data_IF_101947815419
#
_entry.id   IF_101947815419
#
_cell.length_a   1.000
_cell.length_b   1.000
_cell.length_c   1.000
_cell.angle_alpha   90.00
_cell.angle_beta   90.00
_cell.angle_gamma   90.00
#
_symmetry.space_group_name_H-M   'P 1'
#
loop_
_entity.id
_entity.type
_entity.pdbx_description
1 polymer ?
#
# COMPACT_ATOMS: atom_id res chain seq x y z
N UNK A 1 -55.66 42.71 -34.91
CA UNK A 1 -55.85 42.51 -33.60
C UNK A 1 -55.75 40.90 -33.29
N UNK A 2 -55.60 40.42 -33.68
CA UNK A 2 -55.38 38.92 -33.32
C UNK A 2 -53.74 38.70 -32.57
N UNK A 3 -52.82 38.99 -33.33
CA UNK A 3 -51.38 38.72 -32.68
C UNK A 3 -51.12 39.86 -31.78
N UNK A 4 -51.73 40.84 -31.29
CA UNK A 4 -51.72 41.84 -30.10
C UNK A 4 -51.93 41.22 -28.75
N UNK A 5 -52.61 39.95 -29.03
CA UNK A 5 -53.23 39.07 -27.36
C UNK A 5 -51.89 38.39 -27.54
N UNK A 6 -51.78 37.96 -28.36
CA UNK A 6 -50.84 36.49 -28.02
C UNK A 6 -49.08 37.22 -27.93
N UNK A 7 -48.76 38.30 -28.41
CA UNK A 7 -47.37 38.63 -28.20
C UNK A 7 -47.88 39.35 -26.18
N UNK A 8 -48.57 39.38 -25.59
CA UNK A 8 -49.04 39.97 -24.41
C UNK A 8 -48.74 38.37 -23.56
N UNK A 9 -49.59 37.61 -23.95
CA UNK A 9 -49.59 36.31 -23.38
C UNK A 9 -48.04 35.33 -23.04
N UNK A 10 -47.16 35.90 -23.89
CA UNK A 10 -45.37 35.79 -24.26
C UNK A 10 -45.03 36.37 -23.33
N UNK A 11 -45.36 37.80 -22.50
CA UNK A 11 -44.80 38.94 -21.61
C UNK A 11 -45.29 38.28 -20.21
N UNK A 12 -46.07 37.64 -20.43
CA UNK A 12 -46.60 37.18 -18.71
C UNK A 12 -45.88 35.73 -18.38
N UNK A 13 -44.40 35.97 -18.56
CA UNK A 13 -43.17 34.96 -18.18
C UNK A 13 -43.27 35.41 -16.78
N UNK A 14 -42.79 34.81 -15.56
CA UNK A 14 -42.70 34.60 -14.59
C UNK A 14 -42.11 35.95 -13.90
N UNK A 15 -42.64 36.70 -13.65
CA UNK A 15 -41.59 37.79 -13.19
C UNK A 15 -42.18 37.92 -11.84
N UNK A 16 -42.97 36.48 -11.06
CA UNK A 16 -43.33 36.37 -9.53
C UNK A 16 -41.45 35.49 -8.89
N UNK A 17 -40.59 34.97 -10.23
CA UNK A 17 -39.18 34.51 -9.36
C UNK A 17 -38.43 35.60 -9.19
N UNK A 18 -38.84 36.60 -8.92
CA UNK A 18 -37.87 37.57 -8.38
C UNK A 18 -37.86 38.15 -6.75
N UNK A 19 -39.24 37.58 -5.98
CA UNK A 19 -39.03 37.94 -4.45
C UNK A 19 -37.69 37.59 -3.86
N UNK A 20 -36.87 37.65 -4.01
CA UNK A 20 -35.34 37.66 -2.80
C UNK A 20 -36.10 37.49 -1.74
N UNK A 21 -35.77 36.04 -1.04
CA UNK A 21 -36.14 35.61 -0.04
C UNK A 21 -35.41 35.96 0.83
N UNK A 22 -36.38 36.49 1.98
CA UNK A 22 -36.03 37.54 2.83
C UNK A 22 -34.72 36.75 4.11
N UNK A 23 -34.67 35.76 4.22
CA UNK A 23 -33.56 34.54 4.50
C UNK A 23 -32.71 33.97 3.26
N UNK A 24 -31.56 34.84 3.42
CA UNK A 24 -30.35 34.00 2.09
C UNK A 24 -30.34 32.74 2.51
N UNK A 25 -30.92 31.82 1.76
CA UNK A 25 -30.93 30.38 1.92
C UNK A 25 -29.51 30.17 2.38
N UNK A 26 -29.29 29.32 3.45
CA UNK A 26 -28.19 28.37 3.91
C UNK A 26 -27.06 28.55 2.70
N UNK A 27 -25.90 29.33 2.24
CA UNK A 27 -25.55 28.66 0.77
C UNK A 27 -24.57 27.74 1.08
N UNK A 28 -24.00 27.85 2.45
CA UNK A 28 -23.23 26.48 2.89
C UNK A 28 -23.97 24.97 2.51
N UNK A 29 -24.86 25.10 3.16
CA UNK A 29 -26.17 23.75 3.34
C UNK A 29 -26.13 23.52 2.11
N UNK A 30 -26.05 24.51 0.90
CA UNK A 30 -26.94 24.11 -0.35
C UNK A 30 -25.94 23.65 -1.16
N UNK A 31 -24.40 24.13 -1.17
CA UNK A 31 -23.27 23.92 -1.52
C UNK A 31 -22.82 22.14 -0.89
N UNK A 32 -23.10 22.19 0.43
CA UNK A 32 -22.71 20.66 1.25
C UNK A 32 -23.01 20.08 0.81
N UNK A 33 -24.42 20.04 0.54
CA UNK A 33 -25.86 19.22 0.07
C UNK A 33 -25.44 19.04 -1.48
N UNK A 34 -24.94 19.83 -2.26
CA UNK A 34 -24.40 19.50 -3.70
C UNK A 34 -23.19 19.19 -4.10
N UNK A 35 -22.53 19.21 -3.09
CA UNK A 35 -21.02 18.08 -3.26
C UNK A 35 -21.25 16.86 -2.76
N UNK A 36 -22.26 16.17 -1.70
CA UNK A 36 -22.37 15.31 -1.61
C UNK A 36 -23.23 14.22 -2.64
N UNK A 37 -24.04 15.01 -3.03
CA UNK A 37 -24.74 14.33 -4.45
C UNK A 37 -24.02 14.22 -5.63
N UNK A 38 -23.16 15.31 -5.58
CA UNK A 38 -22.23 14.84 -6.76
C UNK A 38 -21.39 13.95 -6.31
N UNK A 39 -20.75 13.44 -5.00
CA UNK A 39 -19.40 12.22 -4.51
C UNK A 39 -20.38 11.44 -4.55
N UNK A 40 -21.68 11.09 -4.69
CA UNK A 40 -22.58 9.56 -4.52
C UNK A 40 -22.60 9.44 -5.51
N UNK A 41 -22.87 10.38 -6.65
CA UNK A 41 -23.30 9.80 -8.08
C UNK A 41 -21.61 9.67 -9.20
N UNK A 42 -20.85 10.12 -8.54
CA UNK A 42 -19.54 9.54 -8.76
C UNK A 42 -19.09 8.57 -8.36
N UNK A 43 -19.27 8.15 -7.00
CA UNK A 43 -19.21 6.73 -5.97
C UNK A 43 -20.50 5.89 -7.01
N UNK A 44 -21.54 6.28 -7.25
CA UNK A 44 -22.31 4.74 -7.72
C UNK A 44 -21.75 4.83 -9.19
N UNK A 45 -21.16 5.93 -10.11
CA UNK A 45 -20.79 5.14 -11.27
C UNK A 45 -19.70 4.76 -10.83
N UNK A 46 -18.83 4.96 -10.00
CA UNK A 46 -17.22 3.87 -9.98
C UNK A 46 -17.73 2.93 -9.07
N UNK A 47 -18.98 2.65 -8.60
CA UNK A 47 -19.51 1.17 -7.88
C UNK A 47 -19.14 0.33 -8.96
N UNK A 48 -19.71 0.22 -9.72
CA UNK A 48 -19.24 -1.83 -11.00
C UNK A 48 -17.90 -1.50 -11.18
N UNK A 49 -17.20 -0.39 -10.87
CA UNK A 49 -15.72 -1.09 -11.07
C UNK A 49 -14.75 -1.39 -9.73
N UNK A 50 -15.24 -0.66 -8.52
CA UNK A 50 -15.24 -0.82 -7.49
C UNK A 50 -15.29 -2.72 -6.82
N UNK A 51 -16.43 -2.98 -7.52
CA UNK A 51 -16.84 -3.98 -7.40
C UNK A 51 -16.70 -5.47 -8.01
N UNK A 52 -15.69 -5.23 -9.15
CA UNK A 52 -14.63 -5.56 -10.11
C UNK A 52 -13.30 -5.97 -9.54
N UNK A 53 -12.85 -4.41 -8.54
CA UNK A 53 -11.67 -4.30 -7.98
C UNK A 53 -11.39 -5.48 -6.80
N UNK A 54 -12.92 -5.62 -6.56
CA UNK A 54 -12.98 -6.21 -5.20
C UNK A 54 -13.30 -7.85 -5.31
N UNK A 55 -13.54 -8.38 -6.31
CA UNK A 55 -13.69 -9.84 -6.60
C UNK A 55 -11.86 -9.69 -7.29
N UNK A 56 -11.46 -9.08 -8.35
CA UNK A 56 -10.00 -9.43 -7.96
C UNK A 56 -9.35 -9.31 -7.45
N UNK A 57 -9.49 -8.92 -5.80
CA UNK A 57 -8.81 -8.55 -4.77
C UNK A 57 -9.04 -10.01 -4.12
N UNK A 58 -10.48 -10.41 -3.48
CA UNK A 58 -10.76 -11.80 -3.00
C UNK A 58 -10.36 -12.56 -4.03
N UNK A 59 -10.08 -13.05 -5.43
CA UNK A 59 -9.41 -13.82 -6.15
C UNK A 59 -8.08 -14.40 -5.64
N UNK A 60 -6.97 -12.78 -5.59
CA UNK A 60 -5.82 -12.99 -5.35
C UNK A 60 -5.66 -13.23 -3.54
N UNK A 61 -6.56 -12.80 -2.31
CA UNK A 61 -6.42 -12.68 -1.23
C UNK A 61 -6.22 -13.98 -0.90
N UNK A 62 -6.19 -15.22 -1.28
CA UNK A 62 -5.04 -16.98 -0.47
C UNK A 62 -3.70 -16.55 -1.20
N UNK A 63 -3.84 -16.00 -2.03
CA UNK A 63 -2.28 -16.02 -2.40
C UNK A 63 -1.45 -14.87 -1.42
N UNK A 64 -2.55 -13.55 -1.56
CA UNK A 64 -1.71 -12.50 -0.66
C UNK A 64 -1.28 -13.09 1.11
N UNK A 65 -2.29 -13.85 1.08
CA UNK A 65 -2.44 -14.77 3.14
C UNK A 65 -1.63 -15.54 3.06
N UNK A 66 -0.92 -16.08 1.93
CA UNK A 66 -0.12 -17.16 1.87
C UNK A 66 0.93 -16.98 1.34
N UNK A 67 1.50 -15.45 1.58
CA UNK A 67 3.00 -15.16 1.15
C UNK A 67 2.84 -13.64 2.06
N UNK A 68 1.89 -13.77 3.45
CA UNK A 68 2.36 -13.00 4.40
C UNK A 68 3.22 -13.62 5.49
N UNK A 69 3.16 -15.06 6.10
CA UNK A 69 4.47 -15.20 6.56
C UNK A 69 6.07 -15.01 5.97
N UNK A 70 5.39 -15.51 4.53
CA UNK A 70 7.58 -15.06 4.05
C UNK A 70 7.78 -13.41 3.86
N UNK A 71 6.61 -12.72 3.91
CA UNK A 71 6.62 -11.32 4.06
C UNK A 71 6.75 -10.92 5.14
N UNK A 72 6.59 -11.56 6.72
CA UNK A 72 7.03 -11.10 7.86
C UNK A 72 8.58 -11.13 8.33
N UNK A 73 9.19 -12.94 7.26
CA UNK A 73 10.22 -13.55 7.57
C UNK A 73 11.14 -12.43 6.75
N UNK A 74 11.03 -12.06 5.70
CA UNK A 74 12.04 -10.77 5.22
C UNK A 74 11.38 -9.54 5.78
N UNK A 75 10.44 -9.23 6.49
CA UNK A 75 10.47 -7.93 7.16
C UNK A 75 11.72 -7.81 8.55
N UNK A 76 12.24 -9.01 9.38
CA UNK A 76 12.45 -9.81 10.43
C UNK A 76 14.20 -9.14 9.63
N UNK A 77 14.26 -10.07 8.55
CA UNK A 77 15.47 -9.88 8.17
C UNK A 77 15.78 -8.57 7.80
N UNK A 78 14.85 -7.93 7.12
CA UNK A 78 15.51 -6.89 6.62
C UNK A 78 15.37 -5.55 7.67
N UNK A 79 14.64 -5.74 8.82
CA UNK A 79 14.91 -4.74 10.14
C UNK A 79 16.82 -5.22 10.70
N UNK A 80 17.00 -6.49 10.45
CA UNK A 80 18.31 -6.45 10.34
C UNK A 80 19.48 -6.22 9.68
N UNK A 81 18.81 -6.32 8.02
CA UNK A 81 19.86 -5.16 7.40
C UNK A 81 19.93 -3.77 7.70
N UNK A 82 18.73 -2.84 8.51
CA UNK A 82 18.43 -1.54 8.84
C UNK A 82 19.70 -0.96 10.03
N UNK A 83 20.05 -2.66 10.87
CA UNK A 83 20.74 -2.20 11.62
C UNK A 83 22.32 -2.02 10.92
N UNK A 84 22.67 -2.10 9.74
CA UNK A 84 24.03 -1.44 9.02
C UNK A 84 23.74 -0.65 8.43
N UNK A 85 25.40 0.38 8.22
CA UNK A 85 25.77 1.01 7.33
C UNK A 85 25.63 0.85 5.88
N UNK A 86 25.75 1.20 4.80
CA UNK A 86 25.69 0.98 3.38
C UNK A 86 27.48 0.54 3.40
N UNK A 87 27.37 -0.67 2.65
CA UNK A 87 28.39 -1.29 2.20
C UNK A 87 29.21 -0.66 1.61
N UNK A 88 30.62 -0.89 2.51
CA UNK A 88 31.79 -0.14 2.07
C UNK A 88 32.84 -0.79 1.02
N UNK A 89 33.32 -0.74 -0.51
CA UNK A 89 33.67 -1.52 -0.82
C UNK A 89 35.38 -1.54 -0.34
N UNK A 90 36.74 -2.09 -0.22
CA UNK A 90 37.71 -1.88 0.39
C UNK A 90 38.76 -2.18 -0.60
N UNK A 91 40.17 -2.17 -0.96
CA UNK A 91 41.09 -1.99 -1.80
C UNK A 91 41.24 -3.42 -2.19
N UNK A 92 41.33 -4.42 -1.59
CA UNK A 92 41.51 -5.74 -1.94
C UNK A 92 40.46 -6.74 -2.17
N UNK A 93 38.92 -6.07 -2.54
CA UNK A 93 37.92 -6.32 -3.14
C UNK A 93 37.13 -6.65 -2.28
N UNK A 94 37.21 -6.81 -0.97
CA UNK A 94 36.04 -7.01 -0.25
C UNK A 94 35.20 -6.07 -0.22
N UNK A 95 33.93 -6.68 0.98
CA UNK A 95 32.96 -5.68 0.94
C UNK A 95 32.89 -5.28 2.78
N UNK A 96 32.73 -4.19 3.21
CA UNK A 96 32.76 -4.08 4.98
C UNK A 96 31.22 -3.61 4.53
N UNK A 97 30.63 -4.30 5.78
CA UNK A 97 29.21 -3.64 6.65
C UNK A 97 29.40 -3.39 7.96
N UNK A 98 29.17 -2.06 8.30
CA UNK A 98 29.26 -1.85 9.88
C UNK A 98 28.29 -1.61 10.09
N UNK A 99 28.23 -1.96 11.56
CA UNK A 99 26.67 -1.86 12.46
C UNK A 99 26.75 -0.28 13.08
N UNK A 100 25.41 0.11 13.01
CA UNK A 100 24.85 1.44 13.19
C UNK A 100 24.99 1.47 15.01
N UNK A 101 25.73 2.87 15.37
CA UNK A 101 26.19 2.77 16.92
C UNK A 101 25.10 2.56 18.09
N UNK A 102 24.10 3.13 17.59
CA UNK A 102 22.67 3.26 18.55
C UNK A 102 21.96 2.16 18.54
N UNK A 103 22.83 0.68 18.05
CA UNK A 103 21.52 -0.46 18.88
C UNK A 103 22.34 -0.98 20.07
N UNK A 104 21.56 -1.96 20.87
CA UNK A 104 21.91 -2.82 21.54
C UNK A 104 23.16 -3.79 21.54
N UNK A 105 24.41 -3.88 22.15
CA UNK A 105 25.29 -4.55 22.15
C UNK A 105 24.41 -5.86 21.93
N UNK A 106 25.45 -6.63 20.85
CA UNK A 106 24.42 -8.50 20.12
C UNK A 106 24.90 -8.84 21.40
N UNK A 107 24.28 -9.97 21.64
CA UNK A 107 25.26 -11.27 22.58
C UNK A 107 26.35 -11.69 22.35
N UNK A 108 27.42 -11.50 22.78
CA UNK A 108 28.42 -12.43 22.14
C UNK A 108 28.71 -13.89 22.56
N UNK A 109 27.84 -14.32 21.65
CA UNK A 109 27.76 -15.90 21.22
C UNK A 109 29.03 -16.72 20.32
N UNK A 110 30.09 -16.77 20.42
CA UNK A 110 31.27 -16.87 20.14
C UNK A 110 30.69 -18.46 18.74
N UNK A 111 30.78 -18.25 17.47
CA UNK A 111 30.36 -19.38 16.75
C UNK A 111 30.70 -20.79 17.38
N UNK A 112 30.02 -21.47 17.83
CA UNK A 112 30.52 -22.48 18.28
C UNK A 112 31.18 -23.39 17.19
N UNK A 113 32.53 -23.16 17.29
CA UNK A 113 33.60 -23.93 16.21
C UNK A 113 33.24 -25.10 16.97
N UNK A 114 32.81 -26.57 16.41
CA UNK A 114 33.51 -27.40 16.66
C UNK A 114 34.75 -27.76 16.59
N UNK A 115 35.83 -28.20 17.56
CA UNK A 115 37.31 -28.23 16.62
C UNK A 115 36.99 -29.61 16.33
N UNK A 116 36.42 -30.56 16.24
CA UNK A 116 36.55 -31.69 15.62
C UNK A 116 35.50 -31.50 13.85
N UNK A 117 35.06 -30.86 13.60
CA UNK A 117 34.81 -30.61 12.41
C UNK A 117 35.57 -29.87 11.23
N UNK A 118 36.21 -31.19 10.35
CA UNK A 118 36.88 -30.88 9.95
C UNK A 118 36.89 -30.27 8.66
N UNK A 119 37.74 -29.03 8.51
CA UNK A 119 37.30 -27.83 7.53
C UNK A 119 36.80 -28.57 6.12
N UNK A 120 35.54 -27.76 5.68
CA UNK A 120 34.58 -28.66 4.32
C UNK A 120 36.19 -28.49 3.46
N UNK A 121 35.79 -29.13 2.94
CA UNK A 121 37.02 -29.65 1.96
C UNK A 121 36.74 -29.17 0.33
N UNK A 122 36.91 -28.43 -0.39
CA UNK A 122 36.22 -27.62 -1.58
C UNK A 122 36.12 -29.26 -2.66
N UNK A 123 34.68 -29.38 -2.94
CA UNK A 123 34.28 -30.27 -3.94
C UNK A 123 33.65 -31.52 -3.38
N UNK A 124 33.61 -31.75 -1.88
CA UNK A 124 33.17 -32.87 -1.39
C UNK A 124 31.98 -32.30 -0.58
N UNK A 125 30.54 -32.46 -0.71
CA UNK A 125 29.47 -32.49 -0.35
C UNK A 125 29.52 -32.86 1.45
N UNK A 126 28.92 -31.41 2.06
CA UNK A 126 28.92 -31.39 3.69
C UNK A 126 28.35 -32.85 4.02
N UNK A 127 28.64 -33.69 4.25
CA UNK A 127 28.04 -35.14 4.87
C UNK A 127 27.57 -34.72 6.65
N UNK A 128 26.91 -34.69 6.41
CA UNK A 128 26.28 -34.67 7.97
C UNK A 128 26.58 -35.78 8.72
N UNK A 129 27.10 -35.52 10.01
CA UNK A 129 27.35 -36.70 10.59
C UNK A 129 26.31 -37.60 10.79
N UNK A 130 26.13 -39.32 10.43
CA UNK A 130 25.20 -40.02 9.86
C UNK A 130 24.25 -40.54 8.44
N UNK A 131 25.57 -39.79 7.53
CA UNK A 131 25.27 -40.15 6.29
C UNK A 131 26.22 -40.86 5.47
N UNK A 132 25.76 -42.10 5.58
CA UNK A 132 26.50 -42.92 5.26
C UNK A 132 25.76 -43.30 4.12
N UNK A 133 26.69 -42.76 3.07
CA UNK A 133 26.36 -43.56 1.31
C UNK A 133 26.32 -45.00 1.49
N UNK A 134 24.79 -45.63 1.50
CA UNK A 134 24.75 -46.92 1.39
C UNK A 134 25.24 -47.40 0.04
N UNK A 135 26.01 -48.15 -0.28
CA UNK A 135 26.54 -48.88 -1.62
C UNK A 135 25.61 -49.78 -1.77
#
# INVERSE_FOLDING_TARGET
MKYALTLALLLASPLTAQTLPEEAPDERGLWERGADRLLQNLLDEMAPALDEAEQAFREMEPTFRAMLPMMRELAEMVGDIDHYHMPEKLPNGDILLRRKPDLPPEPETPPERDPERPMPQPGLPDLGPGEQIEI
#
